data_IF_380981614144
#
_entry.id   IF_380981614144
#
_cell.length_a   1.000
_cell.length_b   1.000
_cell.length_c   1.000
_cell.angle_alpha   90.00
_cell.angle_beta   90.00
_cell.angle_gamma   90.00
#
_symmetry.space_group_name_H-M   'P 1'
#
loop_
_entity.id
_entity.type
_entity.pdbx_description
1 polymer ?
#
# COMPACT_ATOMS: atom_id res chain seq x y z
N UNK A 1 18.46 -10.73 18.56
CA UNK A 1 17.35 -10.77 17.58
C UNK A 1 18.57 -9.30 16.79
N UNK A 2 18.43 -9.54 15.93
CA UNK A 2 19.24 -8.44 14.69
C UNK A 2 18.19 -7.78 14.63
N UNK A 3 18.11 -6.32 15.26
CA UNK A 3 17.33 -5.47 14.13
C UNK A 3 17.78 -4.74 13.07
N UNK A 4 16.83 -4.71 12.02
CA UNK A 4 16.73 -4.73 10.64
C UNK A 4 17.55 -3.70 10.70
N UNK A 5 18.42 -3.45 9.20
CA UNK A 5 19.05 -2.86 9.08
C UNK A 5 18.44 -1.47 8.55
N UNK A 6 18.41 -0.42 8.69
CA UNK A 6 17.18 0.68 8.90
C UNK A 6 18.63 1.48 7.82
N UNK A 7 17.79 2.01 6.53
CA UNK A 7 18.85 2.80 5.12
C UNK A 7 19.72 2.03 4.78
N UNK A 8 19.56 1.66 3.87
CA UNK A 8 20.19 1.62 2.55
C UNK A 8 18.92 2.06 1.96
N UNK A 9 18.96 3.38 1.77
CA UNK A 9 18.23 3.97 0.58
C UNK A 9 18.85 4.03 -0.78
N UNK A 10 17.99 3.41 -1.76
CA UNK A 10 18.25 2.70 -2.96
C UNK A 10 19.33 2.65 -4.04
N UNK A 11 20.17 3.47 -3.48
CA UNK A 11 21.43 3.95 -4.71
C UNK A 11 21.51 2.45 -5.48
N UNK A 12 21.60 1.58 -4.71
CA UNK A 12 22.00 -0.04 -4.95
C UNK A 12 21.40 -0.68 -6.02
N UNK A 13 19.81 -0.68 -6.54
CA UNK A 13 19.10 -1.28 -7.39
C UNK A 13 18.70 -0.54 -8.54
N UNK A 14 18.24 0.88 -8.54
CA UNK A 14 17.93 1.82 -9.89
C UNK A 14 18.62 2.65 -9.83
N UNK A 15 18.71 3.55 -11.11
CA UNK A 15 18.95 4.69 -11.50
C UNK A 15 17.98 6.03 -10.40
N UNK A 16 18.48 6.74 -10.30
CA UNK A 16 17.71 8.09 -9.90
C UNK A 16 16.87 8.28 -11.14
N UNK A 17 17.16 8.51 -12.26
CA UNK A 17 15.94 8.88 -12.92
C UNK A 17 14.51 7.66 -13.37
N UNK A 18 14.98 6.58 -13.17
CA UNK A 18 14.42 5.07 -13.12
C UNK A 18 12.92 5.22 -11.90
N UNK A 19 14.02 5.96 -10.62
CA UNK A 19 12.97 5.92 -9.34
C UNK A 19 12.67 6.93 -8.95
N UNK A 20 12.56 8.26 -9.80
CA UNK A 20 11.82 9.15 -10.05
C UNK A 20 10.75 8.81 -11.05
N UNK A 21 10.93 7.87 -11.73
CA UNK A 21 9.50 7.88 -12.59
C UNK A 21 8.92 7.17 -11.78
N UNK A 22 9.30 5.79 -11.22
CA UNK A 22 8.37 5.13 -10.02
C UNK A 22 7.08 6.10 -9.19
N UNK A 23 7.86 7.02 -8.91
CA UNK A 23 7.55 7.45 -7.55
C UNK A 23 6.32 8.47 -8.42
N UNK A 24 6.78 8.92 -9.78
CA UNK A 24 5.33 9.44 -10.24
C UNK A 24 4.12 8.86 -10.52
N UNK A 25 4.88 7.70 -10.99
CA UNK A 25 3.80 6.72 -11.50
C UNK A 25 2.72 6.15 -10.20
N UNK A 26 3.80 6.20 -8.96
CA UNK A 26 2.78 6.03 -7.70
C UNK A 26 1.82 7.14 -7.42
N UNK A 27 2.35 8.01 -7.62
CA UNK A 27 1.87 9.14 -7.31
C UNK A 27 0.12 9.25 -8.22
N UNK A 28 0.35 9.22 -9.40
CA UNK A 28 -0.61 9.07 -10.02
C UNK A 28 -1.45 7.83 -9.76
N UNK A 29 -1.10 6.74 -9.93
CA UNK A 29 -2.19 5.77 -9.47
C UNK A 29 -2.65 5.74 -8.29
N UNK A 30 -2.14 6.05 -6.87
CA UNK A 30 -2.56 6.67 -5.69
C UNK A 30 -3.89 7.41 -5.77
N UNK A 31 -3.26 8.79 -6.58
CA UNK A 31 -4.25 9.70 -6.38
C UNK A 31 -5.99 9.38 -7.49
N UNK A 32 -5.36 8.48 -8.44
CA UNK A 32 -6.56 8.24 -9.33
C UNK A 32 -7.34 7.19 -8.21
N UNK A 33 -6.58 6.20 -7.37
CA UNK A 33 -7.58 5.60 -6.64
C UNK A 33 -8.45 6.49 -5.51
N UNK A 34 -7.71 7.52 -5.28
CA UNK A 34 -8.76 7.98 -3.93
C UNK A 34 -9.90 9.11 -5.06
N UNK A 35 -9.00 9.81 -6.17
CA UNK A 35 -9.83 10.80 -6.98
C UNK A 35 -11.32 10.02 -7.82
N UNK A 36 -10.74 8.99 -8.04
CA UNK A 36 -11.94 8.67 -9.36
C UNK A 36 -13.51 8.15 -8.69
N UNK A 37 -13.54 7.56 -7.36
CA UNK A 37 -14.31 7.48 -6.73
C UNK A 37 -15.41 8.47 -6.31
N UNK A 38 -14.81 9.85 -6.26
CA UNK A 38 -15.37 10.71 -6.01
C UNK A 38 -16.62 11.51 -7.23
N UNK A 39 -15.93 10.84 -8.48
CA UNK A 39 -16.64 11.18 -10.00
C UNK A 39 -17.24 10.65 -10.58
N UNK A 40 -17.06 9.10 -10.12
CA UNK A 40 -17.90 7.91 -10.98
C UNK A 40 -18.42 6.53 -10.03
N UNK A 41 -19.48 6.34 -10.02
CA UNK A 41 -19.51 5.18 -8.81
C UNK A 41 -18.96 4.12 -9.50
N UNK A 42 -17.49 3.67 -9.61
CA UNK A 42 -17.21 2.83 -9.80
C UNK A 42 -17.39 1.50 -9.48
N UNK A 43 -17.36 0.32 -9.28
CA UNK A 43 -17.15 -0.84 -8.42
C UNK A 43 -16.24 -0.60 -7.19
N UNK A 44 -17.08 -1.11 -5.56
CA UNK A 44 -16.20 -1.08 -4.57
C UNK A 44 -14.41 -1.16 -4.62
N UNK A 45 -14.29 -2.34 -5.48
CA UNK A 45 -12.70 -3.32 -5.37
C UNK A 45 -11.52 -2.20 -5.93
N UNK A 46 -12.15 -1.16 -6.84
CA UNK A 46 -11.12 -0.11 -7.57
C UNK A 46 -10.96 0.70 -6.85
N UNK A 47 -11.59 1.30 -5.94
CA UNK A 47 -11.94 2.37 -4.77
C UNK A 47 -10.74 2.04 -4.05
N UNK A 48 -10.22 0.66 -3.58
CA UNK A 48 -9.16 -0.12 -3.07
C UNK A 48 -8.40 -0.52 -2.86
N UNK A 49 -7.79 -0.49 -4.71
CA UNK A 49 -6.76 -0.45 -5.19
C UNK A 49 -5.67 0.30 -4.43
N UNK A 50 -4.59 -0.66 -3.43
CA UNK A 50 -3.39 0.38 -3.43
C UNK A 50 -2.03 -0.02 -3.97
N UNK A 51 -2.30 -0.49 -5.37
CA UNK A 51 -1.36 -1.07 -5.76
C UNK A 51 -0.19 0.30 -5.86
N UNK A 52 -0.11 1.79 -6.09
CA UNK A 52 0.12 2.47 -5.89
C UNK A 52 1.29 3.02 -4.77
N UNK A 53 0.18 2.95 -3.30
CA UNK A 53 1.03 2.48 -1.84
C UNK A 53 2.05 1.46 -1.82
N UNK A 54 1.53 0.33 -2.44
CA UNK A 54 2.49 -0.98 -2.89
C UNK A 54 3.40 -1.21 -3.18
N UNK A 55 3.76 -0.41 -4.53
CA UNK A 55 4.57 -0.52 -5.34
C UNK A 55 5.85 0.54 -4.55
N UNK A 56 5.31 1.95 -3.84
CA UNK A 56 5.89 2.73 -3.25
C UNK A 56 6.83 1.86 -2.16
N UNK A 57 5.87 1.30 -1.61
CA UNK A 57 6.40 0.98 -0.13
C UNK A 57 7.58 -0.37 -0.55
N UNK A 58 7.06 -1.30 -1.11
CA UNK A 58 7.97 -2.07 -2.14
C UNK A 58 9.41 -1.53 -2.05
N UNK A 59 9.82 -0.53 -2.89
CA UNK A 59 10.85 -0.11 -3.57
C UNK A 59 11.50 0.68 -2.10
N UNK A 60 10.75 1.72 -2.00
CA UNK A 60 10.72 2.79 -0.74
C UNK A 60 11.71 2.59 0.29
N UNK A 61 10.31 1.47 0.87
CA UNK A 61 10.16 1.00 2.08
C UNK A 61 9.44 1.95 3.13
N UNK A 62 9.72 1.87 4.60
CA UNK A 62 8.53 2.01 5.67
C UNK A 62 8.83 3.14 5.65
N UNK A 63 9.82 3.79 6.41
CA UNK A 63 9.65 5.48 6.12
C UNK A 63 9.46 5.98 5.30
N UNK A 64 9.88 6.38 3.79
CA UNK A 64 9.68 7.11 2.35
C UNK A 64 7.72 7.15 2.70
N UNK A 65 7.47 5.19 3.21
CA UNK A 65 6.05 5.68 2.49
C UNK A 65 5.34 6.01 3.50
N UNK A 66 5.41 6.29 4.59
CA UNK A 66 4.73 7.05 5.92
C UNK A 66 4.61 8.29 5.17
N UNK A 67 5.77 8.84 4.76
CA UNK A 67 5.70 10.42 4.44
C UNK A 67 5.25 10.54 3.11
N UNK A 68 5.02 9.71 2.45
CA UNK A 68 4.53 9.47 0.99
C UNK A 68 2.95 9.55 1.19
N UNK A 69 2.53 9.18 2.22
CA UNK A 69 0.64 8.81 2.64
C UNK A 69 0.38 10.01 3.04
N UNK A 70 1.52 10.48 4.31
CA UNK A 70 1.02 12.03 5.07
C UNK A 70 0.99 12.99 3.79
N UNK A 71 1.65 13.03 3.54
CA UNK A 71 1.68 13.85 2.26
C UNK A 71 0.73 14.09 1.01
N UNK A 72 0.14 13.08 1.13
CA UNK A 72 -0.90 12.72 -0.08
C UNK A 72 -2.42 13.45 0.86
N UNK A 73 -2.45 12.78 2.02
CA UNK A 73 -3.22 13.40 2.88
C UNK A 73 -3.49 14.61 3.03
N UNK A 74 -2.35 15.25 3.88
CA UNK A 74 -2.09 16.73 3.65
C UNK A 74 -2.79 17.51 2.02
N UNK A 75 -2.05 17.20 1.05
CA UNK A 75 -3.09 17.75 0.28
C UNK A 75 -4.41 17.08 -0.07
N UNK A 76 -4.90 16.26 0.17
CA UNK A 76 -6.18 16.02 0.30
C UNK A 76 -7.49 16.64 0.43
N UNK A 77 -6.42 16.62 2.14
CA UNK A 77 -6.94 17.63 3.53
C UNK A 77 -7.65 19.17 2.81
N UNK A 78 -6.32 19.88 2.47
CA UNK A 78 -6.29 21.05 1.31
C UNK A 78 -7.29 21.12 0.17
N UNK A 79 -7.57 20.20 -0.62
CA UNK A 79 -8.72 20.25 -1.51
C UNK A 79 -9.90 20.12 -0.72
N UNK A 80 -10.38 19.34 0.53
CA UNK A 80 -11.62 19.83 1.01
C UNK A 80 -12.30 18.52 1.00
N UNK A 81 -11.37 17.23 0.45
CA UNK A 81 -12.15 15.85 0.65
C UNK A 81 -12.67 15.50 1.82
N UNK A 82 -13.44 15.09 2.20
CA UNK A 82 -13.97 14.96 3.21
C UNK A 82 -13.35 14.14 4.52
N UNK A 83 -13.43 15.04 5.82
CA UNK A 83 -12.63 14.64 6.89
C UNK A 83 -12.88 13.37 7.26
N UNK A 84 -14.17 12.63 7.42
CA UNK A 84 -14.77 11.23 7.70
C UNK A 84 -13.73 10.05 7.27
N UNK A 85 -13.66 10.40 6.23
CA UNK A 85 -12.71 9.42 5.43
C UNK A 85 -10.91 8.90 6.05
N UNK A 86 -10.73 10.70 6.82
CA UNK A 86 -9.32 10.43 7.07
C UNK A 86 -8.65 9.81 7.85
N UNK A 87 -9.46 9.46 8.93
CA UNK A 87 -8.95 8.84 10.31
C UNK A 87 -8.39 7.31 10.23
N UNK A 88 -9.82 7.02 9.17
CA UNK A 88 -10.10 5.04 9.19
C UNK A 88 -8.66 4.90 8.30
N UNK A 89 -8.96 5.54 6.84
CA UNK A 89 -8.18 5.47 5.70
C UNK A 89 -6.57 5.52 6.09
N UNK A 90 -6.53 6.35 6.70
CA UNK A 90 -5.08 6.84 7.26
C UNK A 90 -4.43 5.57 7.65
N UNK A 91 -5.29 4.79 9.20
CA UNK A 91 -4.98 3.66 9.74
C UNK A 91 -4.29 3.02 8.81
N UNK A 92 -5.95 2.51 8.41
CA UNK A 92 -5.43 1.04 6.87
C UNK A 92 -4.26 1.07 5.92
N UNK A 93 -4.08 2.40 5.58
CA UNK A 93 -3.30 2.67 4.87
C UNK A 93 -1.66 2.27 5.66
N UNK A 94 -1.90 3.05 6.83
CA UNK A 94 -0.16 2.51 7.54
C UNK A 94 0.11 0.75 7.60
N UNK A 95 -1.28 0.64 8.42
CA UNK A 95 -0.56 -0.78 8.68
C UNK A 95 -0.90 -1.61 7.39
N UNK A 96 -1.29 -1.35 6.04
CA UNK A 96 -0.82 -1.86 4.85
C UNK A 96 0.52 -1.47 4.68
N UNK A 97 0.95 -0.26 4.98
CA UNK A 97 2.61 -0.23 4.51
C UNK A 97 3.30 -0.88 5.40
N UNK A 98 3.07 -1.10 7.11
CA UNK A 98 3.69 -2.03 7.47
C UNK A 98 4.25 -3.08 6.79
N UNK A 99 2.62 -4.19 7.09
CA UNK A 99 2.71 -5.51 6.11
C UNK A 99 3.39 -5.49 5.13
N UNK A 100 3.63 -4.66 3.98
CA UNK A 100 3.78 -4.96 3.03
C UNK A 100 6.07 -4.66 3.43
N UNK A 101 5.81 -3.50 4.07
CA UNK A 101 7.20 -3.83 4.47
C UNK A 101 7.95 -4.49 4.88
N UNK A 102 7.32 -5.30 6.07
CA UNK A 102 7.81 -6.70 6.49
C UNK A 102 7.70 -7.99 6.23
N UNK A 103 6.99 -8.09 4.59
CA UNK A 103 6.80 -8.99 3.42
C UNK A 103 8.25 -8.78 2.61
N UNK A 104 7.98 -7.53 2.42
CA UNK A 104 9.01 -7.37 1.12
C UNK A 104 10.57 -7.49 1.45
N UNK A 105 11.04 -8.22 0.45
CA UNK A 105 12.68 -8.62 0.44
C UNK A 105 12.82 -7.71 -1.02
N UNK A 106 13.87 -7.31 -0.55
CA UNK A 106 14.44 -5.81 -1.81
C UNK A 106 15.47 -5.91 -1.80
N UNK A 107 15.81 -7.13 -2.07
CA UNK A 107 16.91 -7.38 -2.44
C UNK A 107 16.71 -8.87 -3.18
N UNK A 108 16.21 -9.85 -2.80
CA UNK A 108 14.97 -10.82 -3.50
C UNK A 108 13.80 -10.46 -4.27
N UNK A 109 13.82 -10.18 -5.96
CA UNK A 109 12.45 -10.31 -6.59
C UNK A 109 11.80 -11.13 -6.70
N UNK A 110 10.79 -11.03 -5.19
CA UNK A 110 10.28 -12.90 -5.55
C UNK A 110 8.32 -12.81 -5.25
N UNK A 111 8.55 -13.54 -6.15
CA UNK A 111 6.47 -13.21 -6.40
C UNK A 111 6.24 -13.60 -5.35
N UNK A 112 6.37 -14.84 -4.44
CA UNK A 112 5.47 -15.31 -3.28
C UNK A 112 5.83 -14.46 -2.12
N UNK A 113 6.22 -13.54 -2.04
CA UNK A 113 6.30 -12.71 -1.01
C UNK A 113 5.16 -11.63 -0.99
N UNK A 114 4.68 -11.16 -2.47
CA UNK A 114 4.16 -10.21 -3.12
C UNK A 114 2.15 -10.64 -2.57
N UNK A 115 2.43 -11.98 -2.84
CA UNK A 115 1.19 -12.91 -2.34
C UNK A 115 1.06 -13.10 -0.68
N UNK A 116 1.94 -13.40 -0.17
CA UNK A 116 1.77 -13.77 0.75
C UNK A 116 1.70 -12.31 1.57
N UNK A 117 1.84 -11.17 1.40
CA UNK A 117 1.85 -9.57 2.09
C UNK A 117 0.12 -9.13 1.59
N UNK A 118 -0.25 -9.59 0.60
CA UNK A 118 -1.86 -9.66 -0.08
C UNK A 118 -2.84 -10.39 1.05
N UNK A 119 -2.17 -12.20 0.92
CA UNK A 119 -2.96 -12.58 2.24
C UNK A 119 -2.86 -12.45 3.47
N UNK A 120 -1.57 -11.71 3.90
CA UNK A 120 -1.98 -11.22 5.50
C UNK A 120 -2.92 -10.37 5.90
N UNK A 121 -2.80 -8.55 4.24
CA UNK A 121 -3.42 -7.36 4.05
C UNK A 121 -4.98 -8.09 4.16
N UNK A 122 -5.36 -8.86 3.71
CA UNK A 122 -6.88 -9.71 3.30
C UNK A 122 -7.06 -10.46 4.92
N UNK A 123 -6.48 -10.92 5.65
CA UNK A 123 -6.66 -11.84 6.81
C UNK A 123 -6.62 -10.35 7.63
N UNK A 124 -5.85 -9.27 7.80
CA UNK A 124 -5.53 -8.85 9.38
C UNK A 124 -5.83 -7.24 8.89
N UNK A 125 -6.07 -6.28 7.81
CA UNK A 125 -5.53 -5.31 8.05
C UNK A 125 -6.75 -4.16 8.14
N UNK A 126 -8.05 -4.95 7.61
CA UNK A 126 -9.21 -3.71 7.99
C UNK A 126 -9.63 -4.22 9.76
N UNK A 127 -8.98 -5.42 10.11
CA UNK A 127 -9.25 -5.79 11.46
C UNK A 127 -8.20 -4.94 12.39
N UNK A 128 -7.16 -5.13 12.31
CA UNK A 128 -5.99 -4.37 12.99
C UNK A 128 -6.71 -2.72 12.75
N UNK A 129 -7.30 -2.00 11.60
CA UNK A 129 -7.41 -0.90 11.56
C UNK A 129 -9.19 -0.44 12.49
N UNK A 130 -9.57 -1.21 12.06
CA UNK A 130 -11.03 -0.84 13.23
C UNK A 130 -10.66 -1.72 14.79
N UNK A 131 -9.91 -1.93 15.45
CA UNK A 131 -9.30 -2.24 16.47
C UNK A 131 -8.80 -0.86 16.89
N UNK A 132 -8.02 -0.32 16.36
CA UNK A 132 -7.26 0.88 16.57
C UNK A 132 -8.27 2.44 16.91
N UNK A 133 -9.05 1.90 15.49
CA UNK A 133 -9.82 2.92 15.52
C UNK A 133 -10.68 2.92 16.91
N UNK A 134 -11.32 1.60 17.06
CA UNK A 134 -11.93 1.78 18.21
C UNK A 134 -11.67 2.17 19.43
N UNK A 135 -10.40 1.78 19.84
CA UNK A 135 -9.49 2.32 21.20
C UNK A 135 -9.79 4.19 20.66
N UNK A 136 -9.56 4.74 19.09
CA UNK A 136 -8.89 6.20 19.78
C UNK A 136 -10.99 6.96 19.62
N UNK A 137 -11.62 6.08 19.58
CA UNK A 137 -13.11 6.30 19.24
C UNK A 137 -13.91 6.31 20.53
N UNK A 138 -13.23 5.24 21.15
CA UNK A 138 -14.42 5.26 22.74
C UNK A 138 -15.54 4.60 22.62
N UNK A 139 -16.12 3.98 21.23
CA UNK A 139 -17.24 3.23 20.91
C UNK A 139 -17.14 2.16 20.40
N UNK A 140 -17.42 1.05 21.40
CA UNK A 140 -17.18 -0.07 20.93
C UNK A 140 -17.87 -1.05 20.14
N UNK A 141 -17.80 -0.84 18.88
CA UNK A 141 -18.51 -1.52 17.37
C UNK A 141 -17.55 -2.59 17.90
N UNK A 142 -18.78 -3.58 17.23
CA UNK A 142 -18.81 -5.19 16.95
C UNK A 142 -17.90 -5.29 15.81
N UNK A 143 -17.08 -6.07 15.98
CA UNK A 143 -15.87 -6.64 14.60
C UNK A 143 -16.68 -8.14 13.95
N UNK A 144 -17.87 -8.62 14.24
CA UNK A 144 -18.61 -9.70 13.60
C UNK A 144 -18.35 -9.44 12.29
N UNK A 145 -19.10 -8.31 11.63
CA UNK A 145 -19.30 -8.38 10.06
C UNK A 145 -17.77 -8.31 9.31
N UNK A 146 -17.02 -8.04 9.81
CA UNK A 146 -15.29 -7.77 9.57
C UNK A 146 -14.88 -9.55 9.31
N UNK A 147 -15.47 -10.57 9.95
CA UNK A 147 -15.56 -12.14 9.72
C UNK A 147 -16.02 -12.53 8.60
N UNK A 148 -16.87 -12.00 8.00
CA UNK A 148 -17.97 -12.43 6.40
C UNK A 148 -17.39 -12.91 5.74
N UNK A 149 -17.19 -14.00 5.09
CA UNK A 149 -16.57 -14.40 3.52
C UNK A 149 -16.80 -13.22 2.45
N UNK A 150 -17.88 -12.59 3.18
CA UNK A 150 -18.29 -11.58 1.50
C UNK A 150 -17.44 -10.57 1.83
N UNK A 151 -16.74 -10.18 3.01
CA UNK A 151 -15.86 -8.90 3.31
C UNK A 151 -14.59 -9.58 3.32
N UNK A 152 -14.27 -10.88 3.46
CA UNK A 152 -13.15 -11.39 2.95
C UNK A 152 -12.59 -11.82 1.69
N UNK A 153 -13.81 -11.66 0.97
CA UNK A 153 -13.60 -12.30 -0.30
C UNK A 153 -13.38 -10.68 -1.23
N UNK A 154 -14.14 -9.33 -0.82
CA UNK A 154 -14.23 -8.41 -1.22
C UNK A 154 -12.66 -7.88 -0.71
N UNK A 155 -11.96 -8.22 0.44
CA UNK A 155 -10.35 -7.74 0.72
C UNK A 155 -9.38 -8.74 -0.04
N UNK A 156 -9.48 -10.15 -0.40
CA UNK A 156 -8.57 -10.78 -1.17
C UNK A 156 -8.61 -10.28 -2.75
N UNK A 157 -9.70 -9.63 -3.37
CA UNK A 157 -9.86 -8.90 -4.77
C UNK A 157 -9.06 -7.74 -4.70
N UNK A 158 -9.42 -6.93 -3.76
CA UNK A 158 -8.38 -5.80 -3.62
C UNK A 158 -6.62 -6.18 -3.76
N UNK A 159 -6.24 -6.43 -2.00
CA UNK A 159 -4.89 -7.06 -1.87
C UNK A 159 -4.15 -7.95 -2.72
N UNK A 160 -4.70 -8.98 -2.53
CA UNK A 160 -4.06 -9.74 -3.85
C UNK A 160 -4.27 -9.31 -5.11
N UNK A 161 -4.96 -8.89 -5.72
CA UNK A 161 -5.08 -8.11 -7.01
C UNK A 161 -4.05 -6.90 -7.00
N UNK A 162 -3.98 -5.75 -6.23
CA UNK A 162 -3.08 -5.07 -5.66
C UNK A 162 -1.68 -5.92 -6.07
N UNK A 163 -1.29 -6.71 -5.31
CA UNK A 163 0.03 -7.22 -5.21
C UNK A 163 0.63 -7.73 -6.73
N UNK A 164 -0.22 -8.71 -6.94
CA UNK A 164 -0.18 -8.80 -8.58
C UNK A 164 -0.03 -7.84 -9.23
N UNK A 165 -0.39 -6.92 -9.40
CA UNK A 165 -0.26 -5.83 -10.50
C UNK A 165 1.04 -4.92 -10.12
N UNK A 166 1.16 -4.52 -8.68
CA UNK A 166 2.69 -4.26 -8.54
C UNK A 166 3.59 -5.41 -8.48
N UNK A 167 3.50 -6.60 -8.58
CA UNK A 167 4.57 -7.81 -9.17
C UNK A 167 5.01 -7.34 -10.34
N UNK A 168 3.80 -7.44 -11.36
CA UNK A 168 3.89 -7.73 -12.91
C UNK A 168 4.33 -5.99 -13.31
N UNK A 169 4.11 -4.75 -12.89
CA UNK A 169 4.42 -3.69 -13.16
C UNK A 169 6.52 -3.36 -12.55
N UNK A 170 6.45 -4.04 -11.17
CA UNK A 170 7.88 -3.71 -11.08
C UNK A 170 8.68 -4.84 -11.74
N UNK A 171 8.06 -5.91 -12.51
CA UNK A 171 9.07 -6.76 -13.23
C UNK A 171 9.38 -6.25 -14.84
N UNK A 172 8.17 -6.11 -15.33
CA UNK A 172 8.65 -5.36 -16.37
C UNK A 172 9.24 -4.27 -15.95
N UNK A 173 9.11 -3.29 -15.07
CA UNK A 173 10.16 -1.95 -14.51
C UNK A 173 11.75 -2.65 -14.46
N UNK A 174 12.00 -4.07 -13.58
CA UNK A 174 13.05 -4.18 -13.27
C UNK A 174 13.82 -4.49 -14.70
N UNK A 175 13.00 -5.16 -15.81
CA UNK A 175 13.44 -5.44 -17.55
C UNK A 175 13.72 -4.80 -17.74
N UNK A 176 13.28 -3.24 -17.89
CA UNK A 176 14.07 -1.78 -18.30
C UNK A 176 15.39 -0.85 -17.99
N UNK A 177 15.04 -1.01 -16.13
CA UNK A 177 15.53 0.25 -15.59
C UNK A 177 16.35 -0.34 -14.47
N UNK A 178 16.47 -1.77 -14.26
CA UNK A 178 17.68 -2.37 -13.20
C UNK A 178 18.74 -2.76 -13.74
N UNK A 179 19.42 -1.93 -12.82
CA UNK A 179 21.16 -1.96 -13.14
C UNK A 179 21.87 -3.34 -13.50
N UNK A 180 22.70 -3.64 -14.48
CA UNK A 180 23.09 -4.90 -14.65
C UNK A 180 24.10 -4.73 -13.95
N UNK A 181 24.12 -6.09 -13.20
CA UNK A 181 25.22 -6.97 -12.30
C UNK A 181 24.84 -6.71 -10.78
N UNK A 182 23.27 -7.45 -10.29
CA UNK A 182 23.43 -7.59 -9.31
C UNK A 182 21.91 -8.85 -9.43
N UNK A 183 22.97 -10.10 -9.56
CA UNK A 183 21.76 -11.28 -9.93
C UNK A 183 21.58 -11.89 -8.28
#
# INVERSE_FOLDING_TARGET
>A
MKLLPYNKINDKVYDIRAYIFIIFVCIVLTGATIVLPMFFALPKWIYLNIAGIYIFTYVSGLLPSIIFILFIQAVLFKVGVAYVFFSYSLILNMINIIIISLCADRERFIFIRFIISGVIMTLFSKMIAAFISNIMSAGGQSFEYLFSLDVFIGQAKIYILSAVAAYLFLSIFNKFYKKPGKN
#
